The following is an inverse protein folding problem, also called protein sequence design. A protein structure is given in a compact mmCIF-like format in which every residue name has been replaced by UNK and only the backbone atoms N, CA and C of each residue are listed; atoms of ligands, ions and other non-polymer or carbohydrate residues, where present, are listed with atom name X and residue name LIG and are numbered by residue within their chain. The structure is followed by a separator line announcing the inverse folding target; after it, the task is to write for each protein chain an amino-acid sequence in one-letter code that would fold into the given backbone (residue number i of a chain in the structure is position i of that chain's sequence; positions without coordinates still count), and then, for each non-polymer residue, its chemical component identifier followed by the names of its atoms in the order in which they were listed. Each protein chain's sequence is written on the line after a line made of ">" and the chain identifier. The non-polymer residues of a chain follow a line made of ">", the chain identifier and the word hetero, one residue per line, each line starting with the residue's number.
data_IF_058945653870
#
_entry.id   IF_058945653870
#
_cell.length_a   1.000
_cell.length_b   1.000
_cell.length_c   1.000
_cell.angle_alpha   90.00
_cell.angle_beta   90.00
_cell.angle_gamma   90.00
#
_symmetry.space_group_name_H-M   'P 1'
#
loop_
_entity.id
_entity.type
_entity.pdbx_description
1 polymer ?
#
# COMPACT_ATOMS: atom_id res chain seq x y z
N UNK A 1 11.24 2.48 5.64
CA UNK A 1 9.57 1.61 5.26
C UNK A 1 10.19 0.14 4.96
N UNK A 2 8.78 -0.63 4.95
CA UNK A 2 9.17 -2.07 5.50
C UNK A 2 9.88 -2.93 4.12
N UNK A 3 9.69 -2.19 2.57
CA UNK A 3 10.05 -2.50 1.49
C UNK A 3 11.81 -2.25 1.18
N UNK A 4 12.29 -1.26 2.32
CA UNK A 4 13.77 -0.42 2.65
C UNK A 4 14.12 -2.11 3.63
N UNK A 5 13.91 -2.16 4.54
CA UNK A 5 14.18 -3.17 5.18
C UNK A 5 14.58 -4.73 4.48
N UNK A 6 13.96 -4.82 3.71
CA UNK A 6 13.98 -6.09 3.29
C UNK A 6 15.12 -6.30 1.91
N UNK A 7 14.80 -4.62 1.27
CA UNK A 7 15.99 -4.61 -0.06
C UNK A 7 17.22 -4.60 1.04
N UNK A 8 17.38 -3.81 1.79
CA UNK A 8 18.46 -3.80 3.12
C UNK A 8 19.33 -4.92 3.61
N UNK A 9 18.51 -6.11 3.62
CA UNK A 9 18.94 -7.37 3.95
C UNK A 9 18.85 -8.82 3.20
N UNK A 10 19.19 -7.53 1.66
CA UNK A 10 19.61 -9.02 0.31
C UNK A 10 18.29 -9.25 -0.19
N UNK A 11 17.19 -8.81 -0.24
CA UNK A 11 15.80 -9.43 -0.84
C UNK A 11 15.70 -9.24 -1.72
N UNK A 12 16.05 -9.45 -3.35
CA UNK A 12 15.63 -8.94 -4.69
C UNK A 12 14.53 -7.98 -4.55
N UNK A 13 14.55 -6.73 -5.32
CA UNK A 13 13.10 -6.17 -4.91
C UNK A 13 12.43 -6.75 -6.01
N UNK A 14 12.40 -7.51 -7.07
CA UNK A 14 11.54 -8.22 -8.29
C UNK A 14 11.31 -9.73 -7.32
N UNK A 15 11.42 -10.18 -6.22
CA UNK A 15 11.12 -11.01 -5.69
C UNK A 15 10.08 -10.69 -4.29
N UNK A 16 9.52 -8.97 -4.01
CA UNK A 16 8.67 -8.68 -2.95
C UNK A 16 7.33 -8.74 -4.20
N UNK A 17 6.48 -9.28 -3.17
CA UNK A 17 4.71 -9.02 -3.90
C UNK A 17 4.40 -8.13 -2.78
N UNK A 18 3.92 -7.06 -3.10
CA UNK A 18 3.04 -6.34 -2.09
C UNK A 18 1.83 -6.60 -2.51
N UNK A 19 0.98 -7.30 -1.56
CA UNK A 19 -0.37 -7.67 -1.58
C UNK A 19 -0.92 -6.33 -0.83
N UNK A 20 -2.32 -5.60 -1.39
CA UNK A 20 -2.87 -5.04 -0.67
C UNK A 20 -4.46 -5.14 -1.21
N UNK A 21 -5.39 -4.97 -0.23
CA UNK A 21 -6.73 -4.86 -0.32
C UNK A 21 -6.90 -3.50 -1.17
N UNK A 22 -6.74 -2.04 -0.64
CA UNK A 22 -7.51 -1.29 -0.94
C UNK A 22 -6.29 -0.30 -0.73
N UNK A 23 -5.88 0.80 -1.70
CA UNK A 23 -5.07 1.83 -2.18
C UNK A 23 -5.82 2.84 -2.93
N UNK A 24 -4.94 4.24 -2.76
CA UNK A 24 -5.42 5.66 -3.30
C UNK A 24 -4.70 4.94 -4.53
N UNK A 25 -4.80 6.51 -5.52
CA UNK A 25 -3.80 6.71 -6.88
C UNK A 25 -2.70 7.52 -6.42
N UNK A 26 -2.41 8.35 -5.43
CA UNK A 26 -1.74 8.99 -5.11
C UNK A 26 -0.66 7.90 -4.46
N UNK A 27 -1.13 7.37 -3.45
CA UNK A 27 -0.35 6.05 -2.36
C UNK A 27 0.58 5.04 -3.73
N UNK A 28 -0.26 4.57 -4.87
CA UNK A 28 0.16 3.86 -5.77
C UNK A 28 1.59 4.10 -6.36
N UNK A 29 1.45 5.33 -7.03
CA UNK A 29 2.19 6.51 -7.69
C UNK A 29 3.39 6.55 -7.01
N UNK A 30 3.29 7.21 -5.78
CA UNK A 30 4.41 7.41 -4.63
C UNK A 30 5.24 5.82 -4.67
N UNK A 31 4.86 4.79 -4.21
CA UNK A 31 4.98 3.71 -4.16
C UNK A 31 5.91 3.24 -5.39
N UNK A 32 4.67 3.15 -6.71
CA UNK A 32 5.60 2.97 -7.78
C UNK A 32 6.74 3.82 -8.16
N UNK A 33 6.76 5.04 -7.83
CA UNK A 33 7.98 5.73 -8.55
C UNK A 33 9.12 5.39 -7.40
N UNK A 34 9.04 5.05 -6.18
CA UNK A 34 10.10 4.71 -5.00
C UNK A 34 10.50 3.45 -5.42
N UNK A 35 9.61 2.64 -5.43
CA UNK A 35 9.95 0.93 -5.56
C UNK A 35 9.66 0.26 -7.23
N UNK A 36 10.33 0.58 -8.17
CA UNK A 36 9.71 -0.04 -9.84
C UNK A 36 9.91 -1.58 -9.81
N UNK A 37 10.92 -1.90 -9.33
CA UNK A 37 10.61 -3.27 -9.04
C UNK A 37 9.74 -3.97 -8.42
N UNK A 38 9.02 -3.49 -7.60
CA UNK A 38 8.45 -4.18 -6.80
C UNK A 38 6.32 -4.54 -7.51
N UNK A 39 6.77 -5.46 -7.19
CA UNK A 39 5.24 -6.22 -8.20
C UNK A 39 4.08 -5.93 -6.79
N UNK A 40 2.76 -4.94 -6.98
CA UNK A 40 1.81 -4.39 -6.63
C UNK A 40 0.65 -5.35 -6.76
N UNK A 41 0.18 -5.76 -6.14
CA UNK A 41 -1.40 -6.65 -6.44
C UNK A 41 -1.93 -5.98 -5.54
N UNK A 42 -3.52 -5.46 -5.87
CA UNK A 42 -4.16 -4.52 -4.82
C UNK A 42 -5.53 -5.35 -5.69
N UNK A 43 -6.98 -5.33 -4.37
CA UNK A 43 -8.09 -5.64 -5.20
C UNK A 43 -9.06 -4.58 -5.21
N UNK A 44 -8.73 -3.14 -5.11
CA UNK A 44 -9.15 -1.84 -5.17
C UNK A 44 -8.50 -0.60 -5.43
N UNK A 45 -8.52 -0.11 -6.41
CA UNK A 45 -8.29 1.38 -6.29
C UNK A 45 -8.90 2.49 -6.03
N UNK A 46 -9.27 2.80 -5.07
CA UNK A 46 -10.32 4.07 -5.17
C UNK A 46 -9.75 5.77 -5.42
N UNK A 47 -10.49 6.90 -4.75
CA UNK A 47 -10.61 8.14 -5.79
C UNK A 47 -9.63 8.65 -5.70
N UNK A 48 -8.87 8.80 -4.18
CA UNK A 48 -7.91 9.34 -3.77
C UNK A 48 -8.28 9.56 -1.91
N UNK A 49 -7.61 10.22 -1.41
CA UNK A 49 -6.98 10.55 0.01
C UNK A 49 -8.06 11.94 0.22
N UNK A 50 -8.47 12.39 1.40
CA UNK A 50 -8.93 12.72 2.12
C UNK A 50 -8.41 13.79 2.99
N UNK A 51 -8.79 14.60 3.71
CA UNK A 51 -7.82 15.99 4.50
C UNK A 51 -6.66 15.26 5.59
N UNK A 52 -7.00 14.02 5.89
CA UNK A 52 -6.79 13.37 6.82
C UNK A 52 -5.82 11.91 6.56
N UNK A 53 -6.01 12.05 5.35
CA UNK A 53 -5.41 10.82 4.32
C UNK A 53 -6.17 9.36 4.55
N UNK A 54 -7.59 9.36 4.73
CA UNK A 54 -8.53 8.61 4.61
C UNK A 54 -8.85 8.17 3.27
N UNK A 55 -8.35 6.93 2.55
CA UNK A 55 -8.94 6.54 1.35
C UNK A 55 -10.34 7.06 1.22
N UNK A 56 -10.76 7.39 -0.21
CA UNK A 56 -12.23 8.00 -0.32
C UNK A 56 -12.97 6.92 -1.63
N UNK A 57 -13.92 6.43 -1.54
CA UNK A 57 -15.04 6.71 -0.38
C UNK A 57 -14.19 5.50 1.02
N UNK A 58 -13.32 4.63 0.50
CA UNK A 58 -12.48 3.49 1.35
C UNK A 58 -13.07 2.58 2.43
N UNK A 59 -12.64 1.96 2.98
CA UNK A 59 -12.71 1.57 4.15
C UNK A 59 -13.52 1.60 6.01
N UNK A 60 -13.14 3.22 5.91
CA UNK A 60 -12.17 3.54 7.26
C UNK A 60 -11.28 2.93 7.74
N UNK A 61 -10.67 2.97 8.87
CA UNK A 61 -9.67 2.44 9.80
C UNK A 61 -9.90 1.06 10.11
N UNK A 62 -8.78 0.22 9.19
CA UNK A 62 -8.97 -1.15 9.01
C UNK A 62 -8.85 -1.84 10.23
N UNK A 63 -7.91 -1.30 11.06
CA UNK A 63 -7.25 -2.21 12.38
C UNK A 63 -8.20 -2.01 13.27
N UNK A 64 -8.87 -0.76 13.46
CA UNK A 64 -10.15 -0.72 14.26
C UNK A 64 -10.92 -1.87 14.05
N UNK A 65 -12.12 -1.87 13.18
CA UNK A 65 -12.91 -2.58 12.27
C UNK A 65 -12.65 -3.95 12.39
N UNK A 66 -11.23 -4.44 11.91
CA UNK A 66 -11.01 -5.91 11.99
C UNK A 66 -10.98 -6.60 13.43
N UNK A 67 -10.15 -5.80 14.16
CA UNK A 67 -9.58 -6.09 15.26
C UNK A 67 -10.95 -5.94 16.78
N UNK A 68 -11.59 -5.16 16.57
CA UNK A 68 -12.27 -4.30 17.58
C UNK A 68 -13.89 -5.16 17.79
N UNK A 69 -14.33 -6.09 17.86
CA UNK A 69 -15.30 -7.11 17.96
C UNK A 69 -15.75 -7.10 19.39
#
# INVERSE_FOLDING_TARGET
>A
MAVDVLISRGVPAERILFLNLIASPEGIESFAKKYQKVRVVTAFIDQGLDEKNYIVPGLGDFGDRFYTM
#
